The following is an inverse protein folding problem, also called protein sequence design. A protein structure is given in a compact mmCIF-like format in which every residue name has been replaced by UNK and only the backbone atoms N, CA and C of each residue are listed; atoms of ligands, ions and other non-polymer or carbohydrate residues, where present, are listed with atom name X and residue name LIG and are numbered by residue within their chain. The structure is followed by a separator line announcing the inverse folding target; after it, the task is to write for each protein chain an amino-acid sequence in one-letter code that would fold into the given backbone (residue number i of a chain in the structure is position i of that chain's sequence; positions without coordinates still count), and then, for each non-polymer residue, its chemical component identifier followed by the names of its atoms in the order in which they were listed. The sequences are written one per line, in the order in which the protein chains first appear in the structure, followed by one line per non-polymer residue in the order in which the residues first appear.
data_IF_636494720879
#
_entry.id   IF_636494720879
#
_cell.length_a   1.000
_cell.length_b   1.000
_cell.length_c   1.000
_cell.angle_alpha   90.00
_cell.angle_beta   90.00
_cell.angle_gamma   90.00
#
_symmetry.space_group_name_H-M   'P 1'
#
loop_
_entity.id
_entity.type
_entity.pdbx_description
1 polymer ?
#
# COMPACT_ATOMS: atom_id res chain seq x y z
N UNK A 1 -1.74 25.69 13.46
CA UNK A 1 -2.46 24.22 12.94
C UNK A 1 -1.33 23.16 12.90
N UNK A 2 -0.92 22.69 14.29
CA UNK A 2 0.01 21.59 14.24
C UNK A 2 -0.40 20.36 12.90
N UNK A 3 0.80 20.80 12.47
CA UNK A 3 1.04 19.84 11.19
C UNK A 3 0.86 17.97 11.63
N UNK A 4 0.08 17.74 10.99
CA UNK A 4 -0.10 16.17 11.71
C UNK A 4 1.23 15.43 11.59
N UNK A 5 1.81 15.49 12.50
CA UNK A 5 2.85 14.47 12.73
C UNK A 5 2.67 13.08 11.99
N UNK A 6 3.95 12.70 11.33
CA UNK A 6 4.10 11.71 9.97
C UNK A 6 3.59 10.60 10.33
N UNK A 7 3.94 10.14 12.00
CA UNK A 7 3.75 9.17 12.89
C UNK A 7 2.21 8.85 13.09
N UNK A 8 1.18 10.22 13.16
CA UNK A 8 0.25 9.86 13.15
C UNK A 8 -0.53 9.29 11.47
N UNK A 9 -0.12 9.78 10.65
CA UNK A 9 -0.92 9.37 9.40
C UNK A 9 -0.69 7.64 9.56
N UNK A 10 0.96 7.67 9.58
CA UNK A 10 0.97 5.83 9.95
C UNK A 10 0.23 4.95 10.55
N UNK A 11 -0.06 5.75 11.37
CA UNK A 11 -0.94 4.84 12.25
C UNK A 11 -2.21 4.85 12.14
N UNK A 12 -3.00 6.17 11.48
CA UNK A 12 -4.10 5.83 10.84
C UNK A 12 -3.98 4.75 9.38
N UNK A 13 -3.05 4.54 8.90
CA UNK A 13 -2.82 3.90 7.52
C UNK A 13 -3.09 2.24 7.95
N UNK A 14 -2.06 2.17 8.68
CA UNK A 14 -2.12 0.68 9.83
C UNK A 14 -3.56 0.11 10.01
N UNK A 15 -4.32 1.23 10.73
CA UNK A 15 -5.52 0.85 11.24
C UNK A 15 -6.56 0.74 10.05
N UNK A 16 -6.59 1.23 8.74
CA UNK A 16 -7.15 1.33 7.50
C UNK A 16 -7.20 -0.04 7.17
N UNK A 17 -5.29 -0.38 6.59
CA UNK A 17 -5.19 -1.35 5.99
C UNK A 17 -5.83 -2.75 7.14
N UNK A 18 -5.81 -2.72 7.69
CA UNK A 18 -6.31 -4.13 9.02
C UNK A 18 -7.86 -3.77 8.54
N UNK A 19 -8.35 -2.87 8.51
CA UNK A 19 -10.01 -3.04 8.31
C UNK A 19 -10.27 -3.07 7.21
N UNK A 20 -9.49 -3.25 6.06
CA UNK A 20 -9.58 -3.47 4.68
C UNK A 20 -9.34 -4.68 4.30
N UNK A 21 -8.20 -5.44 5.49
CA UNK A 21 -7.80 -6.59 4.85
C UNK A 21 -8.85 -7.68 5.65
N UNK A 22 -9.53 -7.58 6.82
CA UNK A 22 -10.93 -7.88 7.04
C UNK A 22 -12.14 -8.04 6.44
N UNK A 23 -12.13 -6.95 5.93
CA UNK A 23 -13.33 -6.55 5.31
C UNK A 23 -13.19 -7.08 3.83
N UNK A 24 -12.17 -7.50 3.07
CA UNK A 24 -11.73 -8.00 2.03
C UNK A 24 -10.90 -9.05 2.01
N UNK A 25 -10.91 -10.22 3.09
CA UNK A 25 -10.58 -11.77 3.00
C UNK A 25 -9.07 -11.41 2.85
N UNK A 26 -8.30 -10.43 2.96
CA UNK A 26 -7.09 -10.43 2.82
C UNK A 26 -6.21 -9.75 1.79
N UNK A 27 -7.34 -8.83 0.93
CA UNK A 27 -6.46 -7.86 -0.12
C UNK A 27 -5.98 -6.78 0.32
N UNK A 28 -5.15 -6.22 -0.57
CA UNK A 28 -4.35 -5.43 -0.22
C UNK A 28 -4.85 -4.03 -1.19
N UNK A 29 -5.32 -3.23 -0.86
CA UNK A 29 -5.76 -1.77 -1.67
C UNK A 29 -5.06 -0.76 -1.14
N UNK A 30 -4.14 -0.27 -0.21
CA UNK A 30 -3.23 0.63 0.04
C UNK A 30 -1.88 0.39 -0.41
N UNK A 31 -1.22 0.92 -1.08
CA UNK A 31 0.21 0.99 -1.65
C UNK A 31 1.09 2.38 -0.88
N UNK A 32 2.26 1.58 -0.65
CA UNK A 32 3.41 2.32 0.05
C UNK A 32 3.88 3.15 -0.79
N UNK A 33 4.25 4.49 -1.39
CA UNK A 33 5.06 4.79 -2.00
C UNK A 33 6.05 5.61 -1.62
N UNK A 34 7.17 5.19 -0.92
CA UNK A 34 8.32 5.92 -0.51
C UNK A 34 8.48 7.39 -0.36
N UNK A 35 8.87 8.02 0.28
CA UNK A 35 8.83 9.29 -0.09
C UNK A 35 8.01 10.50 -0.76
N UNK A 36 6.73 9.80 -1.00
CA UNK A 36 5.35 10.08 -1.99
C UNK A 36 4.11 10.19 -1.02
N UNK A 37 3.81 8.77 -0.31
CA UNK A 37 2.63 8.61 0.72
C UNK A 37 1.97 7.28 0.23
N UNK A 38 0.81 7.67 0.25
CA UNK A 38 0.18 6.19 0.13
C UNK A 38 -0.65 6.74 -0.69
N UNK A 39 -1.23 5.44 -1.64
CA UNK A 39 -2.13 5.47 -2.57
C UNK A 39 -3.18 4.14 -2.37
N UNK A 40 -4.24 4.22 -3.06
CA UNK A 40 -5.68 3.47 -2.87
C UNK A 40 -5.57 2.69 -4.56
N UNK A 41 -5.72 2.29 -4.56
CA UNK A 41 -6.07 0.89 -5.60
C UNK A 41 -6.88 -0.17 -5.36
N UNK A 42 -7.56 -0.88 -6.26
CA UNK A 42 -8.09 -2.11 -6.32
C UNK A 42 -7.08 -2.99 -6.35
N UNK A 43 -7.23 -4.13 -6.10
CA UNK A 43 -6.89 -5.23 -5.62
C UNK A 43 -6.73 -5.73 -7.23
N UNK A 44 -5.65 -5.54 -8.00
CA UNK A 44 -5.72 -6.47 -9.66
C UNK A 44 -5.67 -7.89 -9.21
N UNK A 45 -6.63 -8.14 -10.03
CA UNK A 45 -7.00 -9.62 -10.33
C UNK A 45 -6.03 -10.40 -10.59
N UNK A 46 -4.98 -10.84 -9.82
CA UNK A 46 -3.51 -11.29 -10.28
C UNK A 46 -3.60 -11.81 -11.74
N UNK A 47 -2.82 -10.69 -12.18
CA UNK A 47 -2.11 -10.89 -13.37
C UNK A 47 -0.73 -10.87 -12.98
N UNK A 48 -0.44 -12.02 -12.95
CA UNK A 48 1.31 -12.73 -12.16
C UNK A 48 2.15 -11.60 -12.61
N UNK A 49 2.80 -11.30 -11.44
CA UNK A 49 3.74 -10.27 -11.49
C UNK A 49 4.88 -10.58 -12.98
N UNK A 50 4.73 -10.63 -13.87
CA UNK A 50 5.54 -10.99 -15.21
C UNK A 50 7.07 -9.87 -15.10
N UNK A 51 6.76 -8.73 -14.37
CA UNK A 51 7.80 -7.29 -14.58
C UNK A 51 8.38 -7.42 -13.55
N UNK A 52 8.81 -8.64 -12.81
CA UNK A 52 10.46 -8.08 -11.89
C UNK A 52 11.83 -8.91 -12.23
N UNK A 53 11.44 -10.34 -13.31
CA UNK A 53 12.53 -10.74 -13.66
C UNK A 53 13.36 -9.86 -14.61
N UNK A 54 13.35 -8.16 -15.10
CA UNK A 54 13.82 -7.97 -16.37
C UNK A 54 14.67 -6.52 -15.89
N UNK A 55 15.75 -6.69 -14.86
CA UNK A 55 16.39 -5.49 -14.66
C UNK A 55 17.80 -6.32 -13.37
N UNK A 56 18.90 -6.93 -13.83
CA UNK A 56 19.62 -7.41 -13.21
C UNK A 56 21.26 -8.33 -14.01
N UNK A 57 21.01 -8.48 -15.00
CA UNK A 57 22.41 -8.59 -15.92
C UNK A 57 22.95 -7.60 -17.11
N UNK A 58 23.59 -7.10 -16.95
CA UNK A 58 24.21 -6.22 -17.66
C UNK A 58 25.33 -5.89 -17.18
#
# INVERSE_FOLDING_TARGET
MDEPELKIIDVFICKLRKKLSTATEGDNYIETVWGRGYVLRDPEPEQMDEKRIALGAG
#
